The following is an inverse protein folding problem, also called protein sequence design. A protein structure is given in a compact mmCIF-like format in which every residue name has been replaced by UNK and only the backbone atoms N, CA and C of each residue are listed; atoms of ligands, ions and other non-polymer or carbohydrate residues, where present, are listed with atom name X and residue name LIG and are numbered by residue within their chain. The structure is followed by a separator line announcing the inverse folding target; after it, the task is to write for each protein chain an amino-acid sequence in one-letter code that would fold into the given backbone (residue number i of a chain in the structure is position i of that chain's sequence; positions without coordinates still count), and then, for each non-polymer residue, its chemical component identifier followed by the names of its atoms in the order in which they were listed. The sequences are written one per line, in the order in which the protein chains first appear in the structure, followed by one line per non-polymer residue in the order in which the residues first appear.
data_IF_305101343074
#
_entry.id   IF_305101343074
#
_cell.length_a   1.000
_cell.length_b   1.000
_cell.length_c   1.000
_cell.angle_alpha   90.00
_cell.angle_beta   90.00
_cell.angle_gamma   90.00
#
_symmetry.space_group_name_H-M   'P 1'
#
loop_
_entity.id
_entity.type
_entity.pdbx_description
1 polymer ?
#
# COMPACT_ATOMS: atom_id res chain seq x y z
N UNK A 1 -40.24 11.63 -49.02
CA UNK A 1 -40.25 13.18 -50.98
C UNK A 1 -38.75 13.48 -50.79
N UNK A 2 -38.15 13.08 -51.61
CA UNK A 2 -36.79 14.22 -51.95
C UNK A 2 -35.07 13.71 -51.35
N UNK A 3 -34.78 12.76 -51.83
CA UNK A 3 -33.92 12.47 -52.86
C UNK A 3 -32.66 13.89 -53.20
N UNK A 4 -32.03 13.47 -53.32
CA UNK A 4 -30.54 13.97 -54.18
C UNK A 4 -29.17 13.20 -53.58
N UNK A 5 -28.65 12.74 -54.57
CA UNK A 5 -27.97 12.75 -56.20
C UNK A 5 -26.37 13.79 -55.53
N UNK A 6 -25.44 13.13 -55.29
CA UNK A 6 -24.68 12.37 -55.93
C UNK A 6 -23.63 13.40 -56.89
N UNK A 7 -22.03 13.07 -56.06
CA UNK A 7 -21.02 13.50 -57.66
C UNK A 7 -19.82 12.66 -57.17
N UNK A 8 -19.65 11.81 -58.46
CA UNK A 8 -18.21 11.48 -58.52
C UNK A 8 -17.11 12.25 -59.34
N UNK A 9 -16.15 12.51 -58.61
CA UNK A 9 -14.85 12.98 -59.50
C UNK A 9 -13.50 12.46 -59.09
N UNK A 10 -13.01 11.52 -60.44
CA UNK A 10 -12.20 11.16 -60.67
C UNK A 10 -11.18 12.26 -61.43
N UNK A 11 -10.31 12.10 -60.85
CA UNK A 11 -8.74 12.77 -61.67
C UNK A 11 -7.66 12.30 -61.48
N UNK A 12 -7.12 10.87 -62.30
CA UNK A 12 -6.43 10.79 -63.85
C UNK A 12 -5.16 11.32 -62.96
N UNK A 13 -4.14 10.09 -63.35
CA UNK A 13 -2.69 9.60 -63.30
C UNK A 13 -1.88 10.68 -64.19
N UNK A 14 -0.71 11.11 -63.86
CA UNK A 14 0.14 11.51 -64.66
C UNK A 14 2.07 11.09 -64.00
N UNK A 15 2.29 9.70 -64.83
CA UNK A 15 3.44 9.63 -64.74
C UNK A 15 4.62 10.70 -65.24
N UNK A 16 5.54 10.43 -64.64
CA UNK A 16 6.97 11.44 -64.68
C UNK A 16 8.12 11.09 -64.18
N UNK A 17 8.38 10.45 -65.05
CA UNK A 17 9.95 9.83 -65.33
C UNK A 17 10.88 10.44 -65.74
N UNK A 18 12.03 10.83 -64.57
CA UNK A 18 13.48 11.66 -64.81
C UNK A 18 14.29 11.21 -63.96
N UNK A 19 15.89 10.28 -64.74
CA UNK A 19 16.65 9.66 -64.05
C UNK A 19 17.35 10.83 -63.34
N UNK A 20 17.96 11.02 -62.48
CA UNK A 20 19.56 12.01 -61.61
C UNK A 20 19.98 11.65 -60.70
N UNK A 21 21.19 11.18 -61.75
CA UNK A 21 22.52 10.48 -60.60
C UNK A 21 22.60 11.42 -59.29
N UNK A 22 23.06 9.98 -58.52
CA UNK A 22 24.05 10.49 -57.84
C UNK A 22 24.64 11.34 -56.41
N UNK A 23 24.82 11.52 -55.59
CA UNK A 23 25.86 11.60 -54.47
C UNK A 23 25.13 10.25 -53.07
N UNK A 24 25.84 10.11 -52.68
CA UNK A 24 26.44 9.02 -51.11
C UNK A 24 26.11 10.12 -50.60
N UNK A 25 25.06 10.21 -49.70
CA UNK A 25 25.41 10.23 -48.60
C UNK A 25 24.92 9.06 -47.18
N UNK A 26 26.19 9.11 -46.38
CA UNK A 26 26.26 8.44 -45.36
C UNK A 26 24.67 8.07 -44.38
N UNK A 27 24.37 6.40 -44.60
CA UNK A 27 23.52 6.41 -43.61
C UNK A 27 23.74 6.76 -42.58
N UNK A 28 22.62 7.77 -41.68
CA UNK A 28 22.41 7.67 -40.67
C UNK A 28 21.67 6.38 -40.01
N UNK A 29 22.31 5.74 -39.04
CA UNK A 29 21.64 4.25 -38.40
C UNK A 29 20.88 5.57 -37.65
N UNK A 30 19.76 5.64 -37.88
CA UNK A 30 18.34 5.33 -36.52
C UNK A 30 18.19 4.08 -35.82
N UNK A 31 18.88 4.31 -35.05
CA UNK A 31 18.63 3.60 -34.08
C UNK A 31 16.78 3.26 -33.54
N UNK A 32 16.89 2.49 -34.39
CA UNK A 32 14.77 1.61 -34.43
C UNK A 32 15.47 1.29 -32.51
N UNK A 33 15.38 1.96 -31.77
CA UNK A 33 14.94 1.44 -30.24
C UNK A 33 13.37 0.74 -30.36
N UNK A 34 13.15 -0.06 -30.02
CA UNK A 34 11.92 -0.73 -30.29
C UNK A 34 11.20 -0.43 -28.86
N UNK A 35 11.24 0.32 -28.21
CA UNK A 35 9.99 0.39 -27.23
C UNK A 35 9.45 -0.83 -27.34
N UNK A 36 10.05 -1.79 -25.96
CA UNK A 36 9.48 -2.51 -25.40
C UNK A 36 8.22 -2.83 -24.61
N UNK A 37 7.24 -3.06 -24.93
CA UNK A 37 5.67 -2.60 -24.17
C UNK A 37 6.04 -2.89 -23.31
N UNK A 38 5.22 -2.34 -22.58
CA UNK A 38 5.08 -2.10 -21.10
C UNK A 38 3.82 -3.20 -20.60
N UNK A 39 4.48 -3.82 -19.48
CA UNK A 39 3.45 -4.96 -19.46
C UNK A 39 2.32 -4.33 -18.28
N UNK A 40 1.15 -4.41 -18.44
CA UNK A 40 0.02 -3.79 -17.92
C UNK A 40 0.05 -4.61 -16.32
N UNK A 41 0.14 -3.96 -15.19
CA UNK A 41 0.09 -4.43 -13.45
C UNK A 41 -0.79 -3.51 -13.13
N UNK A 42 -2.23 -4.15 -12.52
CA UNK A 42 -2.99 -3.51 -11.27
C UNK A 42 -2.83 -3.38 -10.23
N UNK A 43 -2.32 -2.85 -9.56
CA UNK A 43 -2.41 -2.93 -8.14
C UNK A 43 -3.35 -2.24 -7.17
N UNK A 44 -4.09 -2.71 -6.01
CA UNK A 44 -4.75 -2.76 -5.39
C UNK A 44 -4.53 -2.86 -4.13
N UNK A 45 -4.43 -1.19 -3.50
CA UNK A 45 -3.88 -0.82 -2.40
C UNK A 45 -4.68 -0.57 -0.94
N UNK A 46 -4.90 -1.04 -0.01
CA UNK A 46 -5.95 -1.15 1.14
C UNK A 46 -6.78 0.18 1.32
N UNK A 47 -5.54 1.10 1.40
CA UNK A 47 -5.45 2.43 1.79
C UNK A 47 -5.00 3.23 1.11
N UNK A 48 -4.73 4.95 0.40
CA UNK A 48 -4.08 5.75 0.10
C UNK A 48 -3.48 6.96 1.02
N UNK A 49 -2.29 6.24 1.66
CA UNK A 49 -1.63 6.62 3.02
C UNK A 49 -0.32 6.52 2.40
N UNK A 50 0.23 7.93 2.60
CA UNK A 50 1.42 8.55 3.45
C UNK A 50 2.61 7.21 4.05
N UNK A 51 1.79 6.79 4.84
CA UNK A 51 2.44 4.95 5.16
C UNK A 51 3.19 4.49 4.15
N UNK A 52 2.68 4.44 2.83
CA UNK A 52 3.14 3.73 2.20
C UNK A 52 4.12 4.60 1.14
N UNK A 53 4.86 5.68 1.76
CA UNK A 53 6.09 6.49 1.12
C UNK A 53 6.43 5.77 0.19
N UNK A 54 7.58 4.69 -0.07
CA UNK A 54 8.38 3.97 -0.85
C UNK A 54 7.78 3.46 -2.03
N UNK A 55 6.66 2.84 -1.50
CA UNK A 55 6.17 2.26 -3.01
C UNK A 55 5.42 3.61 -4.15
N UNK A 56 4.51 5.00 -3.22
CA UNK A 56 4.94 6.20 -4.35
C UNK A 56 5.86 6.50 -4.67
N UNK A 57 7.49 6.80 -4.47
CA UNK A 57 8.52 7.20 -4.69
C UNK A 57 8.71 6.11 -5.83
N UNK A 58 8.54 4.51 -5.73
CA UNK A 58 8.77 4.11 -6.65
C UNK A 58 8.13 4.25 -8.27
N UNK A 59 6.92 4.93 -7.87
CA UNK A 59 5.59 5.27 -8.98
C UNK A 59 6.15 6.85 -9.19
N UNK A 60 6.15 7.64 -8.88
CA UNK A 60 6.82 8.81 -8.90
C UNK A 60 8.56 9.16 -9.98
N UNK A 61 9.07 8.35 -9.18
CA UNK A 61 10.54 8.14 -9.59
C UNK A 61 10.06 6.93 -11.53
N UNK A 62 9.21 6.38 -11.41
CA UNK A 62 9.23 5.93 -12.90
C UNK A 62 9.77 4.29 -12.77
N UNK A 63 10.28 3.97 -11.43
CA UNK A 63 11.30 2.80 -11.24
C UNK A 63 10.34 1.53 -11.86
N UNK A 64 8.71 1.24 -11.98
CA UNK A 64 8.36 0.43 -12.33
C UNK A 64 8.51 0.45 -14.03
N UNK A 65 8.18 1.63 -14.60
CA UNK A 65 8.30 1.87 -16.31
C UNK A 65 10.02 1.59 -16.36
N UNK A 66 11.21 1.76 -15.88
CA UNK A 66 12.10 1.10 -15.63
C UNK A 66 12.30 -0.47 -16.03
N UNK A 67 11.65 -1.49 -15.50
CA UNK A 67 10.96 -2.70 -14.99
C UNK A 67 10.22 -3.37 -16.10
N UNK A 68 9.69 -2.20 -17.32
CA UNK A 68 8.95 -2.95 -18.24
C UNK A 68 7.70 -2.95 -17.82
N UNK A 69 7.02 -2.27 -16.58
CA UNK A 69 5.79 -2.20 -16.07
C UNK A 69 4.79 -1.00 -16.35
N UNK A 70 4.00 -1.19 -16.68
CA UNK A 70 2.53 -0.12 -16.72
C UNK A 70 1.57 -0.36 -15.45
N UNK A 71 1.90 0.28 -14.52
CA UNK A 71 1.61 0.51 -13.39
C UNK A 71 0.03 1.00 -12.80
N UNK A 72 -1.25 0.11 -12.96
CA UNK A 72 -2.12 0.86 -12.43
C UNK A 72 -2.43 0.91 -11.18
N UNK A 73 -2.71 1.94 -10.37
CA UNK A 73 -3.04 1.97 -8.89
C UNK A 73 -3.92 2.24 -8.88
N UNK A 74 -5.11 1.48 -7.75
CA UNK A 74 -6.27 1.44 -7.42
C UNK A 74 -6.41 1.20 -5.92
N UNK A 75 -7.57 2.40 -5.24
CA UNK A 75 -7.50 1.89 -3.81
C UNK A 75 -8.72 1.24 -3.64
N UNK A 76 -8.44 0.12 -2.70
CA UNK A 76 -9.81 -0.46 -2.28
C UNK A 76 -10.99 -0.01 -1.03
N UNK A 77 -9.89 0.93 -0.09
CA UNK A 77 -10.48 1.22 0.93
C UNK A 77 -10.89 0.02 1.89
N UNK A 78 -10.26 -0.68 2.00
CA UNK A 78 -10.07 -2.35 3.33
C UNK A 78 -9.76 -3.17 2.63
N UNK A 79 -8.72 -4.27 3.60
CA UNK A 79 -8.63 -5.29 3.12
C UNK A 79 -9.06 -6.28 2.38
N UNK A 80 -10.06 -6.48 2.88
CA UNK A 80 -11.43 -7.02 2.22
C UNK A 80 -12.30 -7.13 1.09
N UNK A 81 -11.72 -5.82 0.65
CA UNK A 81 -11.97 -4.77 -0.78
C UNK A 81 -10.72 -5.71 -1.67
N UNK A 82 -9.83 -5.09 -1.38
CA UNK A 82 -8.68 -5.54 -1.83
C UNK A 82 -8.63 -6.97 -1.84
N UNK A 83 -8.67 -7.66 -1.40
CA UNK A 83 -8.59 -9.26 -0.70
C UNK A 83 -9.80 -9.57 -2.18
N UNK A 84 -10.69 -9.07 -2.27
CA UNK A 84 -11.83 -9.44 -3.55
C UNK A 84 -11.06 -9.11 -4.79
N UNK A 85 -10.90 -8.14 -4.84
CA UNK A 85 -10.24 -7.22 -5.99
C UNK A 85 -9.36 -8.33 -6.64
N UNK A 86 -8.31 -9.42 -5.97
CA UNK A 86 -7.23 -10.17 -6.05
C UNK A 86 -7.81 -11.34 -6.24
N UNK A 87 -8.65 -11.83 -6.07
CA UNK A 87 -9.48 -12.86 -6.00
C UNK A 87 -10.26 -13.07 -7.32
N UNK A 88 -11.10 -11.90 -7.77
CA UNK A 88 -12.07 -11.90 -8.77
C UNK A 88 -10.67 -11.58 -10.36
N UNK A 89 -9.76 -11.27 -10.10
CA UNK A 89 -8.86 -10.97 -11.41
C UNK A 89 -9.19 -9.23 -11.55
N UNK A 90 -9.94 -8.64 -10.91
CA UNK A 90 -10.08 -7.03 -11.16
C UNK A 90 -8.39 -6.61 -10.74
N UNK A 91 -7.69 -6.77 -9.71
CA UNK A 91 -5.94 -6.77 -9.75
C UNK A 91 -5.15 -7.84 -10.00
N UNK A 92 -3.88 -7.48 -10.07
CA UNK A 92 -3.13 -9.00 -10.39
C UNK A 92 -2.25 -9.12 -9.20
N UNK A 93 -2.13 -7.52 -8.39
CA UNK A 93 -1.66 -7.78 -6.82
C UNK A 93 -2.42 -6.79 -6.10
N UNK A 94 -2.24 -7.23 -4.57
CA UNK A 94 -2.71 -7.05 -3.72
C UNK A 94 -1.94 -6.63 -2.67
N UNK A 95 -2.21 -5.19 -2.20
CA UNK A 95 -1.26 -4.72 -1.06
C UNK A 95 -1.96 -4.42 0.35
N UNK A 96 -2.56 -5.49 1.45
CA UNK A 96 -2.60 -5.08 1.86
C UNK A 96 -2.33 -5.64 3.50
N UNK A 97 -2.60 -5.69 4.41
CA UNK A 97 -2.21 -6.40 6.10
C UNK A 97 -2.33 -7.82 5.38
N UNK A 98 -0.98 -8.92 6.16
CA UNK A 98 -0.50 -9.96 6.01
C UNK A 98 -1.76 -10.52 6.17
N UNK A 99 -2.13 -10.51 7.20
CA UNK A 99 -3.26 -11.46 8.16
C UNK A 99 -4.35 -12.31 6.43
N UNK A 100 -4.42 -11.04 5.91
CA UNK A 100 -6.07 -11.47 5.03
C UNK A 100 -5.28 -12.81 3.76
N UNK A 101 -4.03 -12.84 3.89
CA UNK A 101 -3.68 -14.16 3.06
C UNK A 101 -4.12 -15.20 4.19
N UNK A 102 -3.64 -15.43 4.96
CA UNK A 102 -3.97 -16.22 6.41
C UNK A 102 -5.69 -16.69 6.21
N UNK A 103 -6.36 -15.59 6.48
CA UNK A 103 -8.08 -16.06 6.29
C UNK A 103 -8.25 -16.67 4.73
N UNK A 104 -8.05 -16.07 3.69
CA UNK A 104 -8.11 -16.99 2.55
C UNK A 104 -7.45 -18.53 2.60
N UNK A 105 -6.44 -18.20 2.75
CA UNK A 105 -5.80 -19.50 2.90
C UNK A 105 -7.07 -20.90 3.53
N UNK A 106 -7.29 -20.08 5.33
CA UNK A 106 -8.66 -20.75 5.95
C UNK A 106 -9.69 -20.90 5.22
N UNK A 107 -10.08 -20.10 4.63
CA UNK A 107 -11.04 -20.05 4.03
C UNK A 107 -11.17 -21.33 2.54
N UNK A 108 -10.24 -21.74 2.58
CA UNK A 108 -10.25 -23.24 1.59
C UNK A 108 -9.98 -22.58 0.00
N UNK A 109 -9.96 -21.46 -0.20
CA UNK A 109 -9.45 -21.23 -1.18
C UNK A 109 -8.47 -21.51 -2.07
N UNK A 110 -8.48 -22.27 -3.29
CA UNK A 110 -7.53 -22.98 -4.05
C UNK A 110 -6.35 -22.53 -4.55
N UNK A 111 -6.46 -21.11 -5.53
CA UNK A 111 -5.56 -20.49 -5.99
C UNK A 111 -5.24 -19.47 -5.02
N UNK A 112 -5.04 -19.52 -3.56
CA UNK A 112 -4.82 -18.34 -2.80
C UNK A 112 -3.68 -17.56 -3.24
N UNK A 113 -4.12 -16.35 -1.88
CA UNK A 113 -2.44 -15.01 -2.53
C UNK A 113 -1.32 -15.67 -1.57
N UNK A 114 -0.36 -15.26 -2.10
CA UNK A 114 0.95 -15.40 -1.54
C UNK A 114 1.81 -14.42 -1.40
N UNK A 115 1.91 -13.55 -0.02
CA UNK A 115 2.69 -12.82 0.10
C UNK A 115 4.23 -12.84 -0.39
N UNK A 116 5.10 -11.58 -1.26
CA UNK A 116 6.05 -12.04 -1.61
C UNK A 116 7.25 -10.71 -1.18
N UNK A 117 6.36 -9.64 -0.88
CA UNK A 117 7.22 -8.35 -0.59
C UNK A 117 6.52 -8.20 0.76
N UNK A 118 7.53 -7.10 1.55
CA UNK A 118 6.78 -6.69 3.11
C UNK A 118 7.10 -5.17 2.99
N UNK A 119 6.38 -4.10 2.82
CA UNK A 119 6.82 -3.04 3.07
C UNK A 119 7.05 -2.41 4.40
N UNK A 120 6.07 -2.37 5.06
CA UNK A 120 6.15 -2.15 6.49
C UNK A 120 6.21 -2.88 7.61
N UNK A 121 6.74 -2.54 8.52
CA UNK A 121 7.99 -3.14 9.96
C UNK A 121 6.80 -3.13 11.02
N UNK A 122 5.88 -1.60 10.90
CA UNK A 122 5.56 -1.21 12.13
C UNK A 122 3.96 -0.94 11.49
N UNK A 123 3.36 -0.63 13.10
CA UNK A 123 1.55 -0.06 13.03
C UNK A 123 1.93 1.46 12.35
N UNK A 124 1.02 1.58 11.10
CA UNK A 124 1.01 3.13 10.32
C UNK A 124 0.08 3.99 11.14
N UNK A 125 -0.18 3.53 12.21
CA UNK A 125 -1.55 4.47 12.89
C UNK A 125 -1.17 5.38 14.40
N UNK A 126 -1.96 5.95 14.88
CA UNK A 126 -2.00 6.71 15.46
C UNK A 126 -2.91 6.66 16.71
N UNK A 127 -3.34 6.93 17.90
CA UNK A 127 -3.97 7.01 18.78
C UNK A 127 -4.14 8.57 19.12
N UNK A 128 -5.20 8.85 18.45
CA UNK A 128 -5.94 10.55 18.98
C UNK A 128 -6.94 10.91 19.74
N UNK A 129 -6.58 11.17 20.65
CA UNK A 129 -7.57 12.11 21.36
C UNK A 129 -8.01 13.23 21.48
N UNK A 130 -9.21 13.61 22.06
CA UNK A 130 -10.11 14.95 21.82
C UNK A 130 -9.29 15.92 22.80
N UNK A 131 -8.51 16.09 23.53
CA UNK A 131 -8.04 16.40 24.31
C UNK A 131 -6.53 16.55 24.28
N UNK A 132 -5.48 17.51 24.32
CA UNK A 132 -4.17 17.15 24.59
C UNK A 132 -3.77 16.55 25.71
N UNK A 133 -2.99 15.48 25.66
CA UNK A 133 -2.64 14.60 27.17
C UNK A 133 -0.90 14.48 27.36
N UNK A 134 -0.77 15.62 28.44
CA UNK A 134 0.97 15.39 28.63
C UNK A 134 1.40 14.15 29.61
N UNK A 135 1.81 13.26 28.88
CA UNK A 135 2.45 11.68 29.72
C UNK A 135 1.02 11.03 29.52
N UNK A 136 0.60 10.46 28.33
CA UNK A 136 -0.22 9.58 27.83
C UNK A 136 0.12 8.04 28.25
N UNK A 137 -0.95 7.36 28.94
CA UNK A 137 -0.74 6.04 28.96
C UNK A 137 -1.73 5.08 29.05
N UNK A 138 -1.60 3.81 28.56
CA UNK A 138 -2.38 3.35 28.42
C UNK A 138 -3.52 2.95 28.88
N UNK A 139 -3.29 3.07 30.93
CA UNK A 139 -4.13 3.03 31.73
C UNK A 139 -5.50 3.99 31.80
N UNK A 140 -5.13 5.02 30.58
CA UNK A 140 -6.32 6.16 30.71
C UNK A 140 -7.44 5.92 29.96
N UNK A 141 -7.22 4.98 28.98
CA UNK A 141 -8.46 4.18 28.39
C UNK A 141 -9.23 3.47 28.94
N UNK A 142 -9.06 2.96 30.13
CA UNK A 142 -10.14 1.97 30.87
C UNK A 142 -11.47 2.86 31.03
N UNK A 143 -12.43 2.57 30.82
CA UNK A 143 -13.97 3.17 30.56
C UNK A 143 -14.09 3.76 29.40
N UNK A 144 -13.10 3.92 28.49
CA UNK A 144 -13.49 4.72 27.41
C UNK A 144 -13.98 4.31 26.32
N UNK A 145 -14.50 4.83 25.32
CA UNK A 145 -15.32 4.20 23.72
C UNK A 145 -13.74 4.83 22.88
N UNK A 146 -13.39 3.70 21.91
CA UNK A 146 -12.49 4.33 20.68
C UNK A 146 -13.22 3.52 19.70
N UNK A 147 -12.83 4.43 18.69
CA UNK A 147 -12.88 4.15 17.22
C UNK A 147 -12.15 3.51 16.47
N UNK A 148 -12.15 2.03 16.60
CA UNK A 148 -10.90 0.89 16.26
C UNK A 148 -11.10 0.45 15.04
N UNK A 149 -12.04 0.86 14.14
CA UNK A 149 -11.78 0.44 12.36
C UNK A 149 -12.89 -1.48 12.96
N UNK A 150 -12.50 -2.03 11.45
CA UNK A 150 -13.00 -3.40 11.59
C UNK A 150 -12.69 -4.46 12.34
N UNK A 151 -13.26 -4.98 12.93
CA UNK A 151 -13.00 -6.43 13.66
C UNK A 151 -11.86 -7.74 12.56
N UNK A 152 -11.46 -8.01 12.86
CA UNK A 152 -9.86 -8.97 12.46
C UNK A 152 -9.21 -8.06 11.03
N UNK A 153 -9.07 -7.30 11.41
CA UNK A 153 -8.46 -6.28 10.57
C UNK A 153 -7.05 -5.72 11.27
N UNK A 154 -5.93 -5.99 10.50
CA UNK A 154 -4.54 -5.37 11.38
C UNK A 154 -4.49 -4.08 12.50
N UNK A 155 -5.46 -3.21 11.65
CA UNK A 155 -5.04 -1.95 12.88
C UNK A 155 -6.01 -2.06 14.17
N UNK A 156 -6.90 -3.05 14.14
CA UNK A 156 -7.84 -3.02 15.48
C UNK A 156 -6.85 -4.25 16.29
N UNK A 157 -6.05 -5.29 15.37
CA UNK A 157 -5.47 -6.38 16.14
C UNK A 157 -4.57 -6.23 17.06
N UNK A 158 -3.56 -5.16 16.19
CA UNK A 158 -2.45 -4.68 16.60
C UNK A 158 -2.74 -3.52 17.75
N UNK A 159 -3.91 -2.63 17.64
CA UNK A 159 -4.21 -2.22 18.93
C UNK A 159 -4.77 -2.79 19.86
N UNK A 160 -5.28 -3.95 19.74
CA UNK A 160 -5.94 -4.98 21.03
C UNK A 160 -4.12 -5.92 21.70
N UNK A 161 -4.05 -5.77 20.07
CA UNK A 161 -2.49 -6.59 21.40
C UNK A 161 -1.47 -5.48 22.25
N UNK A 162 -1.23 -4.25 21.56
CA UNK A 162 -0.58 -2.77 22.56
C UNK A 162 -1.73 -3.09 23.91
N UNK A 163 -3.03 -3.31 23.76
CA UNK A 163 -3.86 -2.79 25.53
C UNK A 163 -3.01 -4.13 26.11
N UNK A 164 -3.15 -4.90 25.54
CA UNK A 164 -2.87 -6.87 26.19
C UNK A 164 -1.49 -6.74 27.17
N UNK A 165 -0.41 -6.30 26.14
CA UNK A 165 1.05 -5.66 26.78
C UNK A 165 0.74 -4.65 27.57
N UNK A 166 -0.21 -3.69 27.71
CA UNK A 166 -0.04 -2.95 28.61
C UNK A 166 -1.58 -3.07 29.83
N UNK A 167 -1.70 -4.33 30.35
CA UNK A 167 -2.60 -5.23 31.05
C UNK A 167 -3.71 -4.35 31.16
N UNK A 168 -4.15 -4.18 29.62
CA UNK A 168 -5.55 -3.72 29.64
C UNK A 168 -6.21 -4.93 28.77
N UNK A 169 -7.32 -5.41 29.26
CA UNK A 169 -8.39 -6.34 28.62
C UNK A 169 -9.10 -5.52 27.35
N UNK A 170 -8.75 -5.63 26.51
CA UNK A 170 -9.41 -4.46 25.45
C UNK A 170 -11.00 -5.42 25.55
N UNK A 171 -11.93 -6.72 26.04
CA UNK A 171 -13.46 -6.61 26.20
C UNK A 171 -13.67 -6.42 27.48
N UNK A 172 -13.17 -5.82 28.66
CA UNK A 172 -14.00 -5.37 29.84
C UNK A 172 -13.48 -4.20 29.88
N UNK A 173 -12.14 -3.47 29.33
CA UNK A 173 -11.56 -2.65 29.89
C UNK A 173 -11.70 -0.90 28.91
N UNK A 174 -12.32 -1.71 28.26
CA UNK A 174 -12.48 -0.45 27.19
C UNK A 174 -13.99 -1.03 25.63
N UNK A 175 -14.47 0.13 25.46
CA UNK A 175 -15.34 -0.26 24.24
C UNK A 175 -14.52 0.33 22.98
N UNK A 176 -14.13 -0.65 22.02
CA UNK A 176 -13.79 -0.59 20.57
C UNK A 176 -15.30 -0.43 19.49
N UNK A 177 -15.06 0.46 19.37
CA UNK A 177 -16.12 0.40 18.29
C UNK A 177 -15.85 0.15 16.71
N UNK A 178 -16.13 -1.14 16.54
CA UNK A 178 -15.92 -1.43 14.85
C UNK A 178 -17.11 -1.44 14.18
N UNK A 179 -17.92 -0.53 14.05
CA UNK A 179 -19.21 -0.70 13.13
C UNK A 179 -18.68 0.37 12.31
N UNK A 180 -17.76 1.35 12.28
CA UNK A 180 -17.12 2.54 11.57
C UNK A 180 -16.48 1.79 10.40
N UNK A 181 -16.48 2.22 9.17
CA UNK A 181 -15.57 1.88 8.15
C UNK A 181 -14.57 2.74 8.20
N UNK A 182 -13.20 2.05 8.33
CA UNK A 182 -12.12 3.01 8.89
C UNK A 182 -11.97 4.21 7.83
N UNK A 183 -12.40 4.47 6.65
CA UNK A 183 -12.14 5.59 5.98
C UNK A 183 -12.99 6.54 6.59
N UNK A 184 -14.10 6.26 7.35
CA UNK A 184 -14.77 6.94 7.73
C UNK A 184 -14.82 7.43 9.29
N UNK A 185 -13.82 6.74 10.02
CA UNK A 185 -13.18 6.79 11.05
C UNK A 185 -12.79 8.36 11.59
N UNK A 186 -12.11 9.00 11.08
CA UNK A 186 -11.67 10.23 11.49
C UNK A 186 -13.23 11.64 11.00
N UNK A 187 -14.09 11.72 10.50
CA UNK A 187 -15.22 12.17 10.27
C UNK A 187 -15.95 11.78 11.50
N UNK A 188 -16.66 10.68 11.57
CA UNK A 188 -17.35 10.06 12.81
C UNK A 188 -16.66 11.07 14.43
N UNK A 189 -15.31 10.92 14.65
CA UNK A 189 -14.69 11.45 15.59
C UNK A 189 -14.92 12.83 15.74
N UNK A 190 -14.75 13.53 14.57
CA UNK A 190 -14.85 15.26 14.53
C UNK A 190 -15.88 15.26 14.60
N UNK A 191 -17.09 14.68 14.15
CA UNK A 191 -18.72 14.58 14.71
C UNK A 191 -19.01 14.10 16.34
N UNK A 192 -18.18 14.29 16.90
CA UNK A 192 -18.27 13.85 18.15
C UNK A 192 -18.33 12.29 18.75
N UNK A 193 -18.05 11.31 17.75
CA UNK A 193 -17.91 9.84 18.43
C UNK A 193 -17.10 9.68 18.52
N UNK A 194 -17.20 9.07 19.94
CA UNK A 194 -15.71 8.44 20.79
C UNK A 194 -14.99 9.43 21.48
N UNK A 195 -14.50 8.85 22.70
CA UNK A 195 -13.50 9.66 23.08
C UNK A 195 -12.34 9.38 22.70
N UNK A 196 -11.70 8.51 21.94
CA UNK A 196 -10.60 8.41 21.26
C UNK A 196 -10.58 7.70 19.89
N UNK A 197 -9.69 7.63 18.98
CA UNK A 197 -10.02 6.95 17.38
C UNK A 197 -8.65 6.97 17.18
N UNK A 198 -8.86 5.58 16.32
CA UNK A 198 -7.02 5.06 15.79
C UNK A 198 -6.99 5.44 14.45
N UNK A 199 -6.31 6.50 13.60
CA UNK A 199 -6.03 6.94 12.85
C UNK A 199 -4.66 6.87 12.03
N UNK A 200 -5.09 6.62 10.31
CA UNK A 200 -3.72 6.98 9.36
C UNK A 200 -2.84 8.21 9.51
N UNK A 201 -1.95 8.49 8.85
CA UNK A 201 -2.09 9.68 8.21
C UNK A 201 -2.60 9.79 6.63
N UNK A 202 -2.71 10.72 5.84
CA UNK A 202 -2.65 12.50 6.50
C UNK A 202 -4.26 12.47 7.87
N UNK A 203 -5.00 11.50 7.88
CA UNK A 203 -6.32 12.16 8.76
C UNK A 203 -6.07 12.17 10.47
N UNK A 204 -5.02 11.42 11.12
CA UNK A 204 -4.38 11.97 12.22
C UNK A 204 -3.98 12.93 12.21
N UNK A 205 -2.78 13.62 11.49
CA UNK A 205 -2.84 15.13 11.20
C UNK A 205 -3.53 16.29 10.94
N UNK A 206 -4.77 15.38 10.03
CA UNK A 206 -5.58 16.73 9.77
C UNK A 206 -6.68 16.98 10.54
N UNK A 207 -6.80 15.89 11.49
CA UNK A 207 -7.67 16.05 12.85
C UNK A 207 -6.66 17.04 14.14
N UNK A 208 -5.37 16.96 13.92
CA UNK A 208 -5.00 17.93 15.38
C UNK A 208 -5.02 19.26 13.99
N UNK A 209 -4.67 19.19 12.87
CA UNK A 209 -4.83 21.12 12.32
C UNK A 209 -5.89 21.46 12.44
N UNK A 210 -6.90 20.39 12.66
CA UNK A 210 -8.15 21.52 12.56
C UNK A 210 -8.75 21.62 13.99
N UNK A 211 -7.88 21.12 14.92
CA UNK A 211 -8.09 21.17 16.88
C UNK A 211 -9.50 20.64 16.67
N UNK A 212 -9.89 19.27 16.25
CA UNK A 212 -10.52 18.16 16.36
C UNK A 212 -10.30 17.17 17.27
N UNK A 213 -9.05 16.94 17.45
CA UNK A 213 -8.23 16.18 17.73
C UNK A 213 -6.58 16.18 18.42
N UNK A 214 -5.96 15.39 19.10
CA UNK A 214 -4.55 15.93 19.57
C UNK A 214 -3.96 14.06 19.10
N UNK A 215 -3.21 13.89 18.87
CA UNK A 215 -2.18 12.22 18.32
C UNK A 215 -1.60 12.72 20.07
N UNK A 216 -2.06 11.63 20.66
CA UNK A 216 -1.18 11.03 22.02
C UNK A 216 -0.24 9.83 22.16
N UNK A 217 -0.61 8.74 21.14
CA UNK A 217 0.35 7.33 20.58
C UNK A 217 0.61 7.27 19.56
N UNK A 218 1.85 6.93 19.50
CA UNK A 218 1.89 5.99 18.07
C UNK A 218 1.77 4.73 18.35
N UNK A 219 0.96 4.04 17.70
CA UNK A 219 0.72 3.13 17.60
C UNK A 219 1.62 2.12 17.28
N UNK A 220 2.65 3.11 15.93
CA UNK A 220 4.08 2.00 15.12
C UNK A 220 5.25 1.70 16.47
N UNK A 221 5.24 3.08 17.01
CA UNK A 221 6.01 2.84 17.96
C UNK A 221 5.96 1.93 19.26
N UNK A 222 4.60 1.50 19.83
CA UNK A 222 4.29 0.74 21.04
C UNK A 222 3.90 -0.68 20.40
N UNK A 223 3.81 -1.19 19.36
CA UNK A 223 3.33 -2.35 18.51
C UNK A 223 4.92 -3.63 18.45
N UNK A 224 5.71 -2.52 18.68
CA UNK A 224 7.15 -3.11 17.97
C UNK A 224 7.19 -3.49 16.37
N UNK A 225 7.71 -4.62 16.30
CA UNK A 225 7.80 -4.92 14.70
C UNK A 225 7.00 -5.92 14.38
N UNK A 226 6.08 -5.59 13.19
CA UNK A 226 5.22 -6.43 13.45
C UNK A 226 4.74 -6.07 11.75
N UNK A 227 4.74 -7.21 10.89
CA UNK A 227 4.77 -7.50 9.52
C UNK A 227 3.28 -6.87 9.11
N UNK A 228 3.08 -5.47 9.01
CA UNK A 228 1.77 -4.80 8.51
C UNK A 228 0.95 -5.06 7.55
N UNK A 229 2.10 -5.06 6.38
CA UNK A 229 1.72 -4.63 5.04
C UNK A 229 2.10 -5.43 4.31
N UNK A 230 1.74 -6.56 3.72
CA UNK A 230 2.61 -6.89 2.70
C UNK A 230 2.25 -7.18 1.36
N UNK A 231 2.58 -7.00 0.14
CA UNK A 231 2.18 -7.52 -1.41
C UNK A 231 1.73 -9.16 -1.45
N UNK A 232 0.93 -9.14 -2.31
CA UNK A 232 0.50 -10.57 -2.52
C UNK A 232 -0.24 -10.80 -3.88
N UNK A 233 0.09 -11.43 -4.53
CA UNK A 233 -0.63 -12.01 -5.52
C UNK A 233 -0.82 -13.46 -5.39
N UNK A 234 -2.01 -14.06 -6.56
CA UNK A 234 -2.15 -15.29 -6.58
C UNK A 234 -1.17 -16.66 -7.02
N UNK A 235 -1.45 -17.75 -6.39
CA UNK A 235 -0.48 -18.84 -6.75
C UNK A 235 0.04 -18.66 -8.13
N UNK A 236 -1.28 -18.70 -8.77
CA UNK A 236 -1.04 -19.37 -10.08
C UNK A 236 -0.49 -17.96 -11.15
N UNK A 237 -0.83 -16.63 -10.32
CA UNK A 237 -0.12 -15.23 -11.00
C UNK A 237 1.32 -15.17 -11.01
N UNK A 238 1.70 -15.78 -9.95
CA UNK A 238 3.13 -15.24 -9.25
C UNK A 238 4.04 -16.72 -10.34
N UNK A 239 3.52 -18.19 -10.49
CA UNK A 239 3.83 -18.81 -11.47
C UNK A 239 4.14 -18.83 -12.91
N UNK A 240 2.83 -17.88 -13.36
CA UNK A 240 2.80 -17.27 -14.86
C UNK A 240 3.84 -16.33 -14.87
N UNK A 241 3.75 -15.53 -14.10
CA UNK A 241 4.59 -14.06 -14.12
C UNK A 241 5.88 -13.51 -13.66
N UNK A 242 6.10 -14.62 -13.05
CA UNK A 242 7.50 -14.63 -12.21
C UNK A 242 8.30 -13.58 -12.74
N UNK A 243 8.57 -13.17 -13.85
CA UNK A 243 9.62 -12.08 -14.54
C UNK A 243 9.40 -10.46 -14.33
N UNK A 244 7.48 -10.81 -13.99
CA UNK A 244 7.09 -9.48 -13.89
C UNK A 244 7.14 -9.09 -12.67
N UNK A 245 6.64 -10.14 -12.09
CA UNK A 245 6.84 -10.45 -10.23
C UNK A 245 8.25 -9.42 -9.56
N UNK A 246 9.27 -9.85 -10.40
CA UNK A 246 10.85 -9.72 -10.38
C UNK A 246 11.21 -8.21 -10.53
N UNK A 247 10.66 -7.75 -11.75
CA UNK A 247 10.53 -6.72 -11.62
C UNK A 247 9.78 -4.99 -11.12
N UNK A 248 8.50 -6.19 -10.25
CA UNK A 248 7.81 -5.36 -9.36
C UNK A 248 8.63 -5.07 -8.28
N UNK A 249 9.27 -5.91 -7.69
CA UNK A 249 9.88 -6.10 -6.37
C UNK A 249 10.91 -5.29 -6.57
N UNK A 250 11.28 -5.34 -7.40
CA UNK A 250 12.78 -4.07 -8.21
C UNK A 250 12.45 -2.92 -7.73
N UNK A 251 11.46 -2.84 -8.21
CA UNK A 251 10.75 -1.05 -8.56
C UNK A 251 10.25 -0.61 -7.11
N UNK A 252 9.82 -1.64 -6.49
CA UNK A 252 9.69 -1.29 -4.80
C UNK A 252 11.27 -0.97 -4.20
N UNK A 253 11.98 -2.23 -4.62
CA UNK A 253 13.12 -2.05 -3.72
C UNK A 253 14.35 -0.74 -3.92
N UNK A 254 14.37 -0.14 -5.26
CA UNK A 254 14.46 1.15 -5.58
C UNK A 254 13.80 1.95 -4.57
N UNK A 255 12.32 2.40 -4.43
CA UNK A 255 11.61 2.84 -3.78
C UNK A 255 12.07 2.78 -2.32
N UNK A 256 12.18 2.15 -1.75
CA UNK A 256 12.82 1.65 -0.54
C UNK A 256 14.37 1.81 -0.11
N UNK A 257 15.13 1.99 -1.28
CA UNK A 257 16.55 2.97 -1.03
C UNK A 257 16.80 4.13 -1.44
N UNK A 258 15.57 4.52 -2.14
CA UNK A 258 15.80 5.97 -2.29
C UNK A 258 15.10 6.93 -0.90
N UNK A 259 14.21 6.20 -0.31
CA UNK A 259 13.33 6.54 1.05
C UNK A 259 14.31 6.46 2.44
N UNK A 260 15.38 5.51 2.30
CA UNK A 260 16.39 4.91 3.06
C UNK A 260 17.60 6.36 3.30
N UNK A 261 18.01 6.72 1.91
CA UNK A 261 19.09 7.48 1.56
C UNK A 261 18.74 8.77 1.54
N UNK A 262 17.51 9.34 1.30
CA UNK A 262 16.93 11.13 1.34
C UNK A 262 16.17 11.28 2.82
N UNK A 263 16.38 12.38 2.90
CA UNK A 263 15.47 13.26 3.87
C UNK A 263 14.25 13.20 3.70
N UNK A 264 13.49 13.09 4.82
CA UNK A 264 11.88 13.81 4.95
C UNK A 264 11.54 14.45 3.46
N UNK A 265 12.14 15.83 3.87
CA UNK A 265 11.85 17.12 2.61
C UNK A 265 11.54 16.34 1.18
N UNK A 266 12.83 15.83 0.43
CA UNK A 266 13.08 15.22 -0.62
C UNK A 266 11.94 14.10 -0.50
N UNK A 267 11.93 13.11 0.20
CA UNK A 267 10.66 12.31 -0.04
C UNK A 267 9.38 12.87 -0.29
N UNK A 268 8.98 13.82 0.33
CA UNK A 268 7.79 14.55 0.51
C UNK A 268 7.51 15.15 -0.44
N UNK A 269 9.10 16.06 -1.72
CA UNK A 269 8.56 16.63 -2.43
C UNK A 269 8.36 15.29 -3.37
N UNK A 270 9.20 14.09 -3.59
CA UNK A 270 8.84 13.29 -4.48
C UNK A 270 7.05 12.66 -4.37
N UNK A 271 6.70 12.98 -3.42
CA UNK A 271 5.44 11.62 -3.30
C UNK A 271 4.18 12.63 -3.55
N UNK A 272 4.08 13.98 -3.12
CA UNK A 272 3.67 15.11 -3.00
C UNK A 272 2.50 15.06 -4.39
N UNK A 273 3.14 14.25 -5.63
CA UNK A 273 1.91 13.83 -6.69
C UNK A 273 0.72 13.58 -6.28
N UNK A 274 1.00 12.04 -5.70
CA UNK A 274 -0.10 11.58 -5.09
C UNK A 274 -0.38 12.40 -3.89
N UNK A 275 -0.44 13.31 -3.38
CA UNK A 275 -1.33 13.96 -2.43
C UNK A 275 -1.27 14.92 -2.77
N UNK A 276 -1.95 15.45 -3.61
CA UNK A 276 -2.21 17.22 -4.31
C UNK A 276 -3.23 18.15 -3.43
N UNK A 277 -3.75 17.21 -2.25
CA UNK A 277 -4.77 18.17 -1.71
C UNK A 277 -3.83 18.36 -0.01
N UNK A 278 -2.77 18.24 0.14
CA UNK A 278 -1.99 18.52 1.43
C UNK A 278 -0.91 18.77 0.92
N UNK A 279 -0.70 18.95 1.59
CA UNK A 279 0.66 21.08 1.89
C UNK A 279 1.82 19.94 2.01
N UNK A 280 2.84 20.56 0.87
CA UNK A 280 4.10 19.71 1.59
C UNK A 280 5.03 19.67 2.38
N UNK A 281 4.88 20.26 3.16
CA UNK A 281 5.27 20.59 4.71
C UNK A 281 4.53 19.85 5.76
N UNK A 282 3.08 19.41 5.16
CA UNK A 282 2.30 18.49 6.27
C UNK A 282 2.62 17.21 5.70
N UNK A 283 3.19 16.80 4.55
CA UNK A 283 3.70 15.56 3.75
C UNK A 283 5.01 15.32 4.46
N UNK A 284 5.67 16.64 4.23
CA UNK A 284 7.50 16.62 5.21
C UNK A 284 7.16 15.87 6.76
N UNK A 285 6.19 16.60 7.35
CA UNK A 285 6.04 15.90 9.24
C UNK A 285 5.50 14.88 8.80
N UNK A 286 4.34 14.32 8.56
CA UNK A 286 3.74 12.66 8.36
C UNK A 286 5.17 11.81 8.05
N UNK A 287 6.00 11.95 6.68
CA UNK A 287 7.24 11.41 6.77
C UNK A 287 8.45 11.53 7.58
N UNK A 288 8.29 12.49 8.06
CA UNK A 288 9.38 12.91 9.49
C UNK A 288 8.72 11.63 10.34
N UNK A 289 7.98 11.75 11.00
CA UNK A 289 6.95 11.13 12.18
C UNK A 289 7.38 9.33 11.93
N UNK A 290 7.16 9.11 10.34
CA UNK A 290 7.46 7.57 10.03
C UNK A 290 8.31 7.08 9.97
N UNK A 291 9.31 7.85 9.52
CA UNK A 291 10.57 7.36 9.20
C UNK A 291 11.49 7.32 11.12
N UNK A 292 11.24 8.34 11.93
CA UNK A 292 11.52 8.67 12.71
C UNK A 292 10.98 7.03 14.09
N UNK A 293 9.86 6.44 13.59
CA UNK A 293 9.35 5.49 13.74
C UNK A 293 9.93 3.94 13.25
N UNK A 294 10.76 4.00 12.68
CA UNK A 294 11.45 3.00 11.91
C UNK A 294 10.41 2.25 10.98
N UNK A 295 9.75 2.79 10.31
CA UNK A 295 8.24 2.27 9.95
C UNK A 295 8.41 1.51 8.66
N UNK A 296 9.76 1.70 7.75
CA UNK A 296 10.01 1.13 6.74
C UNK A 296 11.37 0.10 6.71
N UNK A 297 10.64 -1.03 5.79
CA UNK A 297 11.76 -2.03 5.92
C UNK A 297 13.38 -1.32 5.00
N UNK A 298 14.31 -2.11 5.46
CA UNK A 298 15.64 -1.72 4.21
C UNK A 298 15.29 -2.85 3.15
N UNK A 299 15.32 -3.67 3.20
CA UNK A 299 14.63 -5.25 1.89
C UNK A 299 12.96 -5.20 2.42
N UNK A 300 12.63 -6.09 0.97
CA UNK A 300 11.01 -6.34 0.73
C UNK A 300 10.97 -7.85 1.69
N UNK A 301 12.24 -8.66 2.17
CA UNK A 301 11.77 -10.32 2.66
C UNK A 301 10.59 -10.14 3.96
N UNK A 302 10.01 -10.82 3.78
CA UNK A 302 9.34 -11.41 4.62
C UNK A 302 9.20 -11.93 5.79
N UNK A 303 10.29 -12.40 6.61
CA UNK A 303 10.73 -13.09 7.70
C UNK A 303 9.79 -14.09 8.28
N UNK A 304 10.05 -15.41 8.95
CA UNK A 304 9.54 -16.19 9.34
C UNK A 304 9.15 -15.29 10.51
N UNK A 305 9.70 -15.08 11.19
CA UNK A 305 9.76 -14.82 13.01
C UNK A 305 8.99 -13.56 12.83
N UNK A 306 8.91 -13.00 11.27
CA UNK A 306 7.74 -11.94 11.38
C UNK A 306 6.35 -12.70 11.30
N UNK A 307 6.23 -13.54 10.13
CA UNK A 307 5.01 -14.31 10.42
C UNK A 307 4.79 -15.42 11.66
N UNK A 308 5.56 -15.29 12.21
CA UNK A 308 5.35 -15.89 13.89
C UNK A 308 4.27 -15.19 14.70
N UNK A 309 4.89 -13.81 14.49
CA UNK A 309 4.61 -12.68 15.18
C UNK A 309 3.39 -12.23 14.77
N UNK A 310 2.79 -12.50 13.40
CA UNK A 310 1.48 -12.24 12.87
C UNK A 310 0.43 -13.47 13.73
N UNK A 311 0.79 -14.62 13.66
CA UNK A 311 0.06 -15.92 14.29
C UNK A 311 -0.29 -15.42 15.87
N UNK A 312 0.86 -15.50 16.35
CA UNK A 312 0.66 -15.14 17.91
C UNK A 312 -0.70 -13.97 17.89
N UNK A 313 -0.05 -12.69 17.71
CA UNK A 313 -1.36 -11.63 17.34
C UNK A 313 -2.75 -11.91 16.91
N UNK A 314 -3.24 -12.73 15.70
CA UNK A 314 -4.41 -13.25 15.46
C UNK A 314 -4.67 -14.69 16.41
N UNK A 315 -3.95 -14.93 17.18
CA UNK A 315 -4.75 -16.18 18.03
C UNK A 315 -4.90 -15.31 18.78
N UNK A 316 -4.35 -14.45 19.74
CA UNK A 316 -4.27 -13.54 20.76
C UNK A 316 -6.03 -12.85 20.45
N UNK A 317 -6.16 -11.98 19.19
CA UNK A 317 -7.00 -11.62 19.43
C UNK A 317 -8.49 -12.45 18.88
N UNK A 318 -8.26 -13.80 18.42
CA UNK A 318 -8.82 -15.14 18.58
C UNK A 318 -9.51 -15.32 16.95
N UNK A 319 -9.10 -14.54 15.95
CA UNK A 319 -9.20 -14.51 15.26
C UNK A 319 -8.21 -15.86 14.06
N UNK A 320 -7.51 -16.52 14.62
CA UNK A 320 -6.73 -17.95 14.05
C UNK A 320 -7.16 -18.92 14.81
N UNK A 321 -7.91 -19.92 14.05
CA UNK A 321 -8.34 -21.02 14.90
C UNK A 321 -7.55 -22.40 14.58
N UNK A 322 -6.54 -21.86 13.65
CA UNK A 322 -5.55 -23.07 13.24
C UNK A 322 -4.01 -22.39 12.81
N UNK A 323 -3.07 -22.27 13.02
CA UNK A 323 -1.70 -22.17 12.56
C UNK A 323 -1.47 -22.53 11.01
N UNK A 324 -0.87 -22.14 10.34
CA UNK A 324 -0.46 -22.23 8.72
C UNK A 324 0.72 -22.13 8.26
N UNK A 325 1.20 -23.09 7.56
CA UNK A 325 2.96 -22.84 7.66
C UNK A 325 3.41 -22.10 6.60
N UNK A 326 4.04 -21.44 7.20
CA UNK A 326 4.90 -19.90 6.83
C UNK A 326 5.52 -20.07 5.10
N UNK A 327 6.03 -21.67 4.51
CA UNK A 327 5.82 -21.73 3.40
C UNK A 327 4.56 -22.13 2.04
N UNK A 328 3.49 -21.95 2.69
CA UNK A 328 2.51 -22.06 1.76
C UNK A 328 2.36 -20.10 1.56
N UNK A 329 2.37 -19.35 2.81
CA UNK A 329 1.95 -18.24 2.39
C UNK A 329 3.01 -17.01 1.40
N UNK A 330 3.98 -17.62 1.99
CA UNK A 330 5.33 -16.27 2.11
C UNK A 330 6.22 -17.04 0.70
N UNK A 331 6.84 -16.39 0.14
CA UNK A 331 7.85 -16.43 -0.81
C UNK A 331 8.62 -15.65 -1.04
N UNK A 332 10.11 -15.69 -0.42
CA UNK A 332 11.22 -14.66 -0.29
C UNK A 332 11.88 -14.18 -1.59
N UNK A 333 11.68 -15.27 -2.19
CA UNK A 333 12.29 -15.78 -3.34
C UNK A 333 12.94 -13.83 -4.41
N UNK A 334 12.02 -13.20 -4.36
CA UNK A 334 11.61 -12.14 -5.22
C UNK A 334 12.68 -10.90 -4.90
N UNK A 335 12.46 -11.03 -3.35
CA UNK A 335 12.70 -9.79 -2.28
C UNK A 335 14.08 -10.02 -2.63
N UNK A 336 14.98 -11.21 -2.08
CA UNK A 336 16.28 -11.65 -1.59
C UNK A 336 16.50 -11.58 -2.97
N UNK A 337 15.92 -11.65 -4.15
CA UNK A 337 16.80 -11.29 -5.74
C UNK A 337 17.03 -9.70 -5.70
N UNK A 338 16.29 -9.03 -5.29
CA UNK A 338 16.03 -7.61 -5.40
C UNK A 338 17.28 -6.27 -4.49
N UNK A 339 17.40 -7.05 -3.43
CA UNK A 339 18.08 -6.74 -2.73
C UNK A 339 19.65 -6.94 -2.81
N UNK A 340 19.99 -7.58 -3.43
CA UNK A 340 21.37 -7.90 -4.03
C UNK A 340 21.98 -6.84 -4.84
#
# INVERSE_FOLDING_TARGET
MKKFIGILLSVIFILGTLPGCGTAEKGSETSNTTRKSLTKVTLNEVAHSIFYAPMYVAIEKGYFEEEGIDLTLVTGFGADKTMTALLSGEADIGFMGSESSIYTYLGGTKDYPINFAQLTQRAGNFLVAREPIDNFTYSMLSGKNILGGRAGGMPEMVFEYILKKNAINPATDVSIDQSIDFGSTAAAFSGGQGDYTVEFEPAATALETKGDGYVVASLGADSGYVPYTAFSAKKSYLESNADTIQGFVNALQKGMDFTASHTPDEIAAVIQPQFEETEVATITAIVTRYYEQDTWKTDLIFEEDSFTLLENILEEAGELPNRVPYEDLVTTKFAVKASK
#
